data_IF_934684531356
#
_entry.id   IF_934684531356
#
_cell.length_a   1.000
_cell.length_b   1.000
_cell.length_c   1.000
_cell.angle_alpha   90.00
_cell.angle_beta   90.00
_cell.angle_gamma   90.00
#
_symmetry.space_group_name_H-M   'P 1'
#
loop_
_entity.id
_entity.type
_entity.pdbx_description
1 polymer ?
#
# COMPACT_ATOMS: atom_id res chain seq x y z
N UNK A 1 24.30 -14.17 -19.82
CA UNK A 1 24.89 -15.52 -20.55
C UNK A 1 24.12 -16.56 -19.90
N UNK A 2 23.60 -17.38 -20.20
CA UNK A 2 22.54 -18.50 -19.65
C UNK A 2 23.54 -19.40 -19.08
N UNK A 3 23.82 -20.07 -17.88
CA UNK A 3 23.82 -21.13 -17.85
C UNK A 3 22.21 -22.11 -16.59
N UNK A 4 21.55 -22.94 -17.25
CA UNK A 4 20.68 -24.25 -16.84
C UNK A 4 21.80 -25.31 -15.90
N UNK A 5 21.94 -25.67 -14.81
CA UNK A 5 21.78 -26.74 -14.63
C UNK A 5 20.17 -28.07 -14.40
N UNK A 6 20.56 -28.91 -15.21
CA UNK A 6 19.56 -30.32 -14.45
C UNK A 6 20.35 -31.15 -13.81
N UNK A 7 19.63 -31.56 -12.79
CA UNK A 7 20.47 -32.66 -12.34
C UNK A 7 18.99 -33.49 -12.20
N UNK A 8 18.77 -34.66 -13.30
CA UNK A 8 18.24 -36.06 -13.67
C UNK A 8 18.62 -36.75 -11.87
N UNK A 9 18.29 -37.60 -11.10
CA UNK A 9 19.06 -38.89 -10.59
C UNK A 9 17.32 -39.54 -10.36
N UNK A 10 17.45 -40.78 -11.51
CA UNK A 10 16.94 -41.93 -11.49
C UNK A 10 17.36 -43.08 -10.40
N UNK A 11 16.95 -43.86 -9.16
CA UNK A 11 16.94 -45.42 -9.51
C UNK A 11 16.16 -45.74 -8.33
N UNK A 12 14.97 -46.52 -8.82
CA UNK A 12 15.03 -47.73 -8.00
C UNK A 12 14.09 -49.02 -8.85
N UNK A 13 14.40 -49.77 -9.04
CA UNK A 13 14.27 -51.14 -9.56
C UNK A 13 13.46 -51.96 -8.49
N UNK A 14 12.32 -52.84 -9.09
CA UNK A 14 11.77 -53.43 -8.39
C UNK A 14 10.75 -54.16 -9.22
N UNK A 15 11.22 -55.48 -9.44
CA UNK A 15 10.44 -56.73 -10.45
C UNK A 15 9.14 -57.42 -9.93
N UNK A 16 8.52 -57.46 -10.78
CA UNK A 16 7.57 -59.27 -10.04
C UNK A 16 6.81 -59.08 -11.91
N UNK A 17 7.01 -59.48 -12.82
CA UNK A 17 6.18 -60.73 -13.72
C UNK A 17 6.34 -61.75 -13.58
N UNK A 18 5.56 -62.81 -13.00
CA UNK A 18 5.11 -64.19 -13.88
C UNK A 18 4.24 -64.43 -14.79
N UNK A 19 4.91 -65.01 -15.89
CA UNK A 19 4.34 -66.10 -16.52
C UNK A 19 2.62 -66.39 -17.11
N UNK A 20 3.18 -66.48 -18.37
CA UNK A 20 1.83 -67.19 -19.40
C UNK A 20 0.99 -66.34 -19.92
N UNK A 21 0.68 -66.70 -21.11
CA UNK A 21 0.82 -68.29 -22.32
C UNK A 21 1.06 -66.86 -23.14
N UNK A 22 2.00 -67.50 -24.72
CA UNK A 22 1.69 -68.00 -26.06
C UNK A 22 -0.32 -68.57 -26.27
N UNK A 23 -1.25 -68.05 -27.20
CA UNK A 23 -1.25 -69.19 -28.27
C UNK A 23 -1.34 -67.82 -29.79
N UNK A 24 -0.80 -69.00 -30.87
CA UNK A 24 -0.81 -68.80 -32.12
C UNK A 24 -2.27 -67.87 -33.13
N UNK A 25 -1.53 -67.35 -34.20
CA UNK A 25 -2.28 -67.41 -35.11
C UNK A 25 -3.05 -67.38 -35.80
N UNK A 26 -4.16 -67.28 -36.56
CA UNK A 26 -4.73 -68.09 -37.83
C UNK A 26 -5.09 -66.45 -38.80
N UNK A 27 -5.07 -66.41 -39.93
CA UNK A 27 -5.45 -65.14 -40.84
C UNK A 27 -6.65 -64.95 -41.37
N UNK A 28 -7.12 -64.00 -41.66
CA UNK A 28 -7.98 -63.05 -42.58
C UNK A 28 -8.95 -63.78 -43.11
N UNK A 29 -9.93 -63.15 -44.13
CA UNK A 29 -10.49 -61.21 -43.94
C UNK A 29 -11.73 -60.68 -43.94
N UNK A 30 -12.55 -59.73 -43.59
CA UNK A 30 -13.17 -59.51 -44.25
C UNK A 30 -14.75 -58.64 -43.78
N UNK A 31 -15.40 -57.83 -43.20
CA UNK A 31 -16.61 -57.24 -43.49
C UNK A 31 -16.89 -56.31 -42.38
N UNK A 32 -16.96 -54.91 -42.57
CA UNK A 32 -17.93 -54.04 -42.61
C UNK A 32 -18.05 -53.28 -40.39
N UNK A 33 -16.77 -52.48 -40.88
CA UNK A 33 -16.55 -51.56 -39.93
C UNK A 33 -17.32 -50.29 -40.31
N UNK A 34 -18.88 -50.67 -39.67
CA UNK A 34 -19.24 -49.55 -39.29
C UNK A 34 -19.94 -48.74 -38.22
N UNK A 35 -19.26 -47.90 -38.52
CA UNK A 35 -18.42 -46.47 -37.59
C UNK A 35 -19.56 -46.28 -36.50
N UNK A 36 -19.66 -47.18 -35.45
CA UNK A 36 -19.56 -45.55 -34.33
C UNK A 36 -18.55 -44.46 -33.91
N UNK A 37 -18.71 -43.70 -35.03
CA UNK A 37 -18.01 -42.48 -34.65
C UNK A 37 -18.88 -41.95 -33.15
N UNK A 38 -17.90 -42.19 -31.96
CA UNK A 38 -18.28 -41.89 -30.44
C UNK A 38 -17.63 -40.49 -31.01
N UNK A 39 -18.00 -39.38 -31.18
CA UNK A 39 -18.43 -38.28 -31.29
C UNK A 39 -17.79 -37.42 -30.36
N UNK A 40 -16.81 -37.98 -29.67
CA UNK A 40 -15.79 -37.42 -28.32
C UNK A 40 -14.92 -36.35 -28.72
N UNK A 41 -15.40 -35.45 -29.45
CA UNK A 41 -14.55 -34.05 -28.98
C UNK A 41 -15.57 -32.72 -29.59
N UNK A 42 -16.00 -32.15 -28.26
CA UNK A 42 -16.89 -30.65 -28.28
C UNK A 42 -16.21 -29.78 -27.03
N UNK A 43 -15.09 -29.21 -27.27
CA UNK A 43 -15.14 -27.72 -27.06
C UNK A 43 -15.04 -27.14 -28.16
N UNK A 44 -15.91 -26.32 -28.31
CA UNK A 44 -15.44 -24.62 -29.49
C UNK A 44 -16.53 -23.93 -28.72
N UNK A 45 -16.07 -23.00 -27.33
CA UNK A 45 -16.87 -21.69 -27.11
C UNK A 45 -16.00 -21.24 -26.63
N UNK A 46 -15.89 -20.01 -27.58
CA UNK A 46 -14.43 -19.23 -27.95
C UNK A 46 -14.15 -17.78 -26.93
N UNK A 47 -15.16 -17.37 -26.03
CA UNK A 47 -15.29 -16.65 -25.45
C UNK A 47 -16.60 -16.38 -24.34
N UNK A 48 -16.82 -17.95 -24.22
CA UNK A 48 -18.28 -18.37 -23.83
C UNK A 48 -17.80 -19.38 -22.97
N UNK A 49 -19.18 -20.05 -21.96
CA UNK A 49 -19.41 -21.24 -21.19
C UNK A 49 -21.07 -21.11 -21.42
N UNK A 50 -21.07 -22.65 -21.32
CA UNK A 50 -22.46 -23.01 -21.42
C UNK A 50 -23.12 -24.33 -20.05
N UNK A 51 -24.01 -23.63 -19.78
CA UNK A 51 -24.33 -24.44 -18.33
C UNK A 51 -25.83 -24.13 -18.60
N UNK A 52 -26.53 -25.56 -18.14
CA UNK A 52 -27.93 -25.84 -18.08
C UNK A 52 -28.91 -25.19 -19.56
N UNK A 53 -28.68 -25.96 -20.40
CA UNK A 53 -28.87 -25.19 -21.68
C UNK A 53 -28.51 -23.56 -22.27
N UNK A 54 -28.13 -23.06 -21.44
CA UNK A 54 -27.55 -21.68 -21.58
C UNK A 54 -26.57 -21.77 -21.81
N UNK A 55 -26.20 -20.34 -23.32
CA UNK A 55 -24.89 -20.02 -23.26
C UNK A 55 -24.48 -18.48 -23.07
N UNK A 56 -23.78 -18.02 -22.40
CA UNK A 56 -23.37 -16.84 -21.56
C UNK A 56 -22.08 -16.65 -22.20
N UNK A 57 -21.94 -15.22 -22.76
CA UNK A 57 -20.86 -14.53 -23.26
C UNK A 57 -19.89 -14.48 -22.24
N UNK A 58 -18.51 -14.10 -22.01
CA UNK A 58 -17.63 -13.69 -20.99
C UNK A 58 -17.14 -12.57 -21.66
N UNK A 59 -17.28 -11.19 -20.53
CA UNK A 59 -17.27 -10.30 -20.60
C UNK A 59 -15.99 -9.72 -19.64
N UNK A 60 -15.63 -10.22 -18.30
CA UNK A 60 -14.72 -9.69 -17.41
C UNK A 60 -14.27 -10.97 -17.22
N UNK A 61 -12.94 -10.85 -16.96
CA UNK A 61 -11.79 -12.32 -16.64
C UNK A 61 -11.11 -11.59 -15.62
N UNK A 62 -10.95 -12.60 -14.34
CA UNK A 62 -9.95 -12.20 -13.26
C UNK A 62 -9.12 -13.23 -13.19
N UNK A 63 -8.24 -13.11 -12.55
CA UNK A 63 -7.29 -13.94 -12.01
C UNK A 63 -7.34 -13.50 -10.72
N UNK A 64 -7.31 -14.49 -9.45
CA UNK A 64 -6.63 -14.30 -7.96
C UNK A 64 -6.48 -15.54 -7.80
N UNK A 65 -4.86 -15.39 -7.31
CA UNK A 65 -4.44 -16.74 -6.46
C UNK A 65 -4.71 -16.74 -4.98
N UNK A 66 -5.19 -18.22 -5.00
CA UNK A 66 -5.79 -18.46 -3.59
C UNK A 66 -4.59 -19.19 -3.02
N UNK A 67 -3.71 -19.49 -2.12
CA UNK A 67 -2.46 -20.50 -1.20
C UNK A 67 -2.15 -20.67 -3.07
N UNK A 68 -1.67 -21.83 -3.02
CA UNK A 68 -0.67 -22.54 -3.97
C UNK A 68 -1.93 -22.67 -5.11
N UNK A 69 -3.52 -22.11 -5.66
CA UNK A 69 -3.98 -22.38 -6.59
C UNK A 69 -4.02 -21.48 -7.37
N UNK A 70 -4.03 -21.54 -8.57
CA UNK A 70 -4.38 -19.96 -9.67
C UNK A 70 -5.72 -20.46 -9.89
N UNK A 71 -6.56 -19.23 -9.49
CA UNK A 71 -8.15 -19.24 -9.70
C UNK A 71 -8.49 -18.56 -10.60
N UNK A 72 -9.53 -18.74 -11.69
CA UNK A 72 -9.76 -17.71 -12.45
C UNK A 72 -11.12 -18.02 -12.48
N UNK A 73 -11.85 -16.22 -12.92
CA UNK A 73 -13.42 -15.67 -12.25
C UNK A 73 -13.55 -15.33 -13.72
N UNK A 74 -14.63 -15.87 -14.48
CA UNK A 74 -15.23 -16.06 -16.09
C UNK A 74 -16.40 -15.34 -15.89
N UNK A 75 -16.93 -14.03 -15.91
CA UNK A 75 -18.13 -13.47 -15.47
C UNK A 75 -19.18 -12.79 -16.95
N UNK A 76 -20.83 -13.31 -16.87
CA UNK A 76 -21.11 -12.72 -18.15
C UNK A 76 -21.40 -11.02 -17.88
N UNK A 77 -20.90 -10.44 -16.67
CA UNK A 77 -20.98 -9.19 -16.42
C UNK A 77 -19.76 -8.16 -17.06
N UNK A 78 -20.21 -7.02 -17.87
CA UNK A 78 -19.11 -6.53 -18.07
C UNK A 78 -18.46 -5.79 -17.24
N UNK A 79 -17.97 -4.90 -17.42
CA UNK A 79 -16.35 -4.18 -16.72
C UNK A 79 -16.11 -4.49 -15.28
N UNK A 80 -15.84 -5.63 -14.81
CA UNK A 80 -15.70 -6.05 -13.36
C UNK A 80 -14.33 -5.88 -13.32
N UNK A 81 -13.81 -5.10 -12.47
CA UNK A 81 -12.11 -5.05 -12.52
C UNK A 81 -11.64 -5.21 -11.37
N UNK A 82 -12.46 -5.82 -10.38
CA UNK A 82 -11.80 -6.62 -9.01
C UNK A 82 -12.48 -7.72 -8.15
N UNK A 83 -12.29 -8.30 -7.41
CA UNK A 83 -12.35 -9.51 -7.36
C UNK A 83 -13.47 -9.77 -6.40
N UNK A 84 -13.48 -8.28 -5.54
CA UNK A 84 -14.79 -7.80 -4.16
C UNK A 84 -15.91 -7.87 -5.68
N UNK A 85 -16.33 -7.40 -6.34
CA UNK A 85 -17.40 -6.71 -6.83
C UNK A 85 -17.42 -8.08 -7.80
N UNK A 86 -16.49 -8.60 -8.67
CA UNK A 86 -16.89 -9.98 -8.74
C UNK A 86 -17.36 -11.01 -8.07
N UNK A 87 -17.02 -11.47 -6.66
CA UNK A 87 -17.68 -11.93 -5.53
C UNK A 87 -19.33 -10.87 -4.80
N UNK A 88 -19.22 -10.14 -5.00
CA UNK A 88 -20.38 -9.37 -4.73
C UNK A 88 -21.61 -9.87 -5.87
N UNK A 89 -21.49 -10.00 -6.77
CA UNK A 89 -22.07 -10.08 -7.86
C UNK A 89 -22.66 -11.33 -7.81
N UNK A 90 -21.86 -12.22 -7.33
CA UNK A 90 -21.73 -13.72 -7.85
C UNK A 90 -22.35 -14.68 -9.01
N UNK A 91 -21.62 -13.48 -10.12
CA UNK A 91 -22.32 -14.40 -11.38
C UNK A 91 -21.58 -14.10 -11.82
N UNK A 92 -20.23 -15.78 -11.61
CA UNK A 92 -18.74 -15.56 -12.98
C UNK A 92 -18.77 -17.82 -12.20
N UNK A 93 -18.44 -18.02 -13.10
CA UNK A 93 -17.48 -19.60 -13.52
C UNK A 93 -16.35 -19.55 -12.95
N UNK A 94 -16.08 -19.94 -11.72
CA UNK A 94 -14.95 -20.20 -10.89
C UNK A 94 -13.92 -21.90 -11.38
N UNK A 95 -12.99 -21.47 -11.71
CA UNK A 95 -12.34 -22.44 -12.09
C UNK A 95 -10.92 -22.24 -11.10
N UNK A 96 -10.44 -23.14 -10.08
CA UNK A 96 -9.67 -23.19 -9.45
C UNK A 96 -8.48 -24.77 -9.87
N UNK A 97 -6.88 -24.27 -10.07
CA UNK A 97 -5.97 -25.08 -10.51
C UNK A 97 -5.06 -24.87 -9.24
N UNK A 98 -3.97 -26.33 -9.32
CA UNK A 98 -3.43 -26.19 -8.83
C UNK A 98 -1.88 -24.73 -9.44
N UNK A 99 -1.00 -24.59 -9.07
CA UNK A 99 -0.21 -23.76 -10.18
C UNK A 99 0.39 -24.59 -11.03
N UNK A 100 1.36 -25.28 -10.25
CA UNK A 100 2.15 -26.35 -11.11
C UNK A 100 1.26 -26.78 -12.56
N UNK A 101 0.19 -26.52 -12.38
CA UNK A 101 -0.62 -27.39 -12.94
C UNK A 101 -1.17 -26.52 -14.62
N UNK A 102 -0.62 -25.19 -14.33
CA UNK A 102 -0.35 -24.64 -15.54
C UNK A 102 -0.06 -24.98 -16.51
N UNK A 103 -0.48 -24.78 -17.95
CA UNK A 103 -0.05 -24.87 -18.99
C UNK A 103 -0.01 -26.46 -19.50
N UNK A 104 -0.55 -27.47 -18.73
CA UNK A 104 -0.88 -28.75 -18.40
C UNK A 104 -2.44 -29.06 -19.23
N UNK A 105 -2.50 -30.22 -19.95
CA UNK A 105 -3.94 -30.43 -20.29
C UNK A 105 -4.11 -31.61 -18.91
N UNK A 106 -4.89 -31.19 -17.95
CA UNK A 106 -5.33 -32.04 -17.01
C UNK A 106 -6.82 -32.99 -16.93
N UNK A 107 -7.35 -33.78 -16.22
CA UNK A 107 -8.74 -34.39 -16.31
C UNK A 107 -8.94 -33.92 -14.12
N UNK A 108 -10.40 -34.44 -14.20
CA UNK A 108 -10.78 -34.08 -12.99
C UNK A 108 -10.77 -35.14 -11.82
N UNK A 109 -9.60 -35.58 -12.44
CA UNK A 109 -8.72 -37.32 -11.45
C UNK A 109 -7.51 -36.37 -10.64
N UNK A 110 -7.25 -35.26 -11.04
CA UNK A 110 -6.40 -34.36 -11.03
C UNK A 110 -6.58 -33.52 -9.32
N UNK A 111 -6.17 -34.18 -8.43
CA UNK A 111 -6.61 -32.57 -6.60
C UNK A 111 -6.43 -31.62 -7.03
N UNK A 112 -7.22 -31.15 -6.11
CA UNK A 112 -7.11 -29.86 -6.36
C UNK A 112 -7.76 -28.43 -7.21
N UNK A 113 -7.89 -29.39 -8.56
CA UNK A 113 -9.17 -28.81 -9.33
C UNK A 113 -10.60 -28.75 -8.81
N UNK A 114 -10.69 -27.68 -9.47
CA UNK A 114 -12.33 -27.16 -8.61
C UNK A 114 -12.85 -26.69 -9.74
N UNK A 115 -13.98 -26.70 -10.19
CA UNK A 115 -15.37 -25.81 -11.35
C UNK A 115 -16.06 -25.05 -10.24
N UNK A 116 -16.60 -24.21 -10.52
CA UNK A 116 -18.09 -23.93 -10.12
C UNK A 116 -19.19 -23.13 -10.69
N UNK A 117 -20.18 -23.04 -10.73
CA UNK A 117 -21.45 -22.25 -11.26
C UNK A 117 -22.59 -22.08 -10.58
N UNK A 118 -23.16 -20.61 -10.14
CA UNK A 118 -24.13 -21.23 -9.11
C UNK A 118 -24.11 -21.76 -8.23
N UNK A 119 -24.70 -22.81 -7.60
CA UNK A 119 -24.64 -24.21 -6.71
C UNK A 119 -23.94 -25.26 -7.76
N UNK A 120 -23.63 -25.71 -8.50
CA UNK A 120 -22.91 -26.90 -8.98
C UNK A 120 -21.66 -25.97 -8.94
N UNK A 121 -20.98 -28.37 -8.74
CA UNK A 121 -19.34 -28.27 -8.20
C UNK A 121 -18.68 -29.17 -9.17
N UNK A 122 -18.00 -28.98 -9.58
CA UNK A 122 -16.97 -30.09 -10.45
C UNK A 122 -15.38 -30.38 -9.77
N UNK A 123 -15.33 -31.68 -9.30
CA UNK A 123 -13.95 -31.53 -8.59
C UNK A 123 -13.73 -33.17 -8.19
N UNK A 124 -12.91 -33.50 -8.09
CA UNK A 124 -11.96 -34.56 -7.81
C UNK A 124 -13.05 -35.41 -6.46
N UNK A 125 -13.87 -36.46 -6.88
CA UNK A 125 -14.41 -36.99 -5.70
C UNK A 125 -16.06 -36.81 -6.17
N UNK A 126 -16.21 -35.68 -7.04
CA UNK A 126 -17.63 -35.72 -7.58
C UNK A 126 -18.31 -36.96 -8.85
N UNK A 127 -17.15 -38.12 -8.70
CA UNK A 127 -17.59 -38.58 -10.29
C UNK A 127 -17.33 -37.91 -11.68
N UNK A 128 -16.49 -36.13 -11.38
CA UNK A 128 -16.40 -35.79 -12.40
C UNK A 128 -15.55 -36.08 -14.03
N UNK A 129 -16.14 -36.13 -14.96
CA UNK A 129 -15.53 -36.69 -16.32
C UNK A 129 -15.43 -35.10 -17.00
N UNK A 130 -13.80 -35.34 -17.71
CA UNK A 130 -13.58 -34.25 -18.75
C UNK A 130 -12.28 -34.08 -18.57
N UNK A 131 -11.79 -32.71 -19.40
CA UNK A 131 -10.73 -31.79 -19.12
C UNK A 131 -10.55 -30.86 -18.87
N UNK A 132 -9.77 -29.75 -18.04
CA UNK A 132 -9.20 -28.46 -18.20
C UNK A 132 -8.22 -28.47 -18.43
N UNK A 133 -8.04 -27.37 -19.58
CA UNK A 133 -6.31 -26.53 -19.88
C UNK A 133 -6.55 -25.21 -19.76
N UNK A 134 -5.26 -24.45 -19.13
CA UNK A 134 -5.14 -23.16 -18.59
C UNK A 134 -3.82 -22.96 -19.05
N UNK A 135 -3.66 -21.99 -20.06
CA UNK A 135 -2.16 -21.67 -20.67
C UNK A 135 -2.61 -20.17 -20.15
N UNK A 136 -0.96 -19.52 -19.88
CA UNK A 136 -0.83 -18.28 -19.69
C UNK A 136 -0.28 -17.77 -20.46
N UNK A 137 0.21 -16.75 -21.49
CA UNK A 137 0.84 -16.20 -22.31
C UNK A 137 1.02 -14.77 -22.33
N UNK A 138 2.07 -14.11 -21.33
CA UNK A 138 2.00 -12.87 -20.73
C UNK A 138 0.41 -12.27 -20.02
N UNK A 139 0.04 -11.31 -20.55
CA UNK A 139 -1.02 -10.81 -20.24
C UNK A 139 -2.63 -11.54 -20.68
N UNK A 140 -2.31 -12.73 -22.12
CA UNK A 140 -3.11 -13.57 -22.27
C UNK A 140 -3.68 -14.82 -21.38
N UNK A 141 -4.58 -15.15 -21.34
CA UNK A 141 -5.24 -16.03 -21.09
C UNK A 141 -5.74 -17.07 -22.11
N UNK A 142 -5.34 -18.22 -22.49
CA UNK A 142 -6.34 -19.69 -22.83
C UNK A 142 -6.77 -20.64 -21.98
N UNK A 143 -8.10 -20.41 -21.69
CA UNK A 143 -9.12 -21.87 -20.83
C UNK A 143 -9.74 -22.68 -21.74
N UNK A 144 -9.08 -23.58 -21.47
CA UNK A 144 -10.72 -24.53 -22.42
C UNK A 144 -11.40 -25.77 -21.14
N UNK A 145 -12.47 -25.92 -21.34
CA UNK A 145 -12.88 -26.52 -19.66
C UNK A 145 -13.83 -27.46 -20.86
N UNK A 146 -14.04 -28.77 -20.14
CA UNK A 146 -15.37 -29.55 -20.15
C UNK A 146 -14.88 -30.27 -19.19
N UNK A 147 -16.76 -30.27 -18.80
CA UNK A 147 -16.76 -31.12 -17.58
C UNK A 147 -18.07 -31.72 -17.35
N UNK A 148 -18.32 -32.63 -16.50
CA UNK A 148 -19.64 -34.01 -16.48
C UNK A 148 -19.25 -34.48 -15.44
N UNK A 149 -20.78 -33.82 -14.07
CA UNK A 149 -21.13 -34.86 -13.61
C UNK A 149 -22.69 -35.09 -13.06
N UNK A 150 -23.41 -34.89 -12.48
CA UNK A 150 -24.62 -34.12 -12.65
C UNK A 150 -25.28 -33.26 -13.66
N UNK A 151 -23.95 -32.42 -14.24
CA UNK A 151 -24.94 -31.46 -14.90
C UNK A 151 -23.35 -31.28 -15.70
N UNK A 152 -23.61 -30.87 -16.92
CA UNK A 152 -22.61 -30.75 -17.88
C UNK A 152 -22.05 -29.52 -18.26
N UNK A 153 -21.04 -28.47 -18.15
CA UNK A 153 -20.27 -26.94 -18.19
C UNK A 153 -19.03 -27.28 -19.35
N UNK A 154 -19.39 -26.54 -20.35
CA UNK A 154 -18.00 -26.05 -20.95
C UNK A 154 -17.89 -24.57 -21.56
N UNK A 155 -16.41 -24.42 -21.64
CA UNK A 155 -15.83 -23.29 -21.30
C UNK A 155 -14.50 -23.03 -22.47
N UNK A 156 -14.63 -22.11 -23.66
CA UNK A 156 -13.38 -21.87 -23.49
C UNK A 156 -13.33 -20.15 -23.79
N UNK A 157 -12.00 -20.09 -23.43
CA UNK A 157 -11.92 -18.03 -23.63
C UNK A 157 -10.10 -18.39 -24.28
N UNK A 158 -10.25 -16.99 -25.02
CA UNK A 158 -8.90 -16.24 -25.30
C UNK A 158 -9.42 -15.07 -25.65
N UNK A 159 -8.21 -14.13 -24.49
CA UNK A 159 -8.21 -13.02 -23.85
C UNK A 159 -7.48 -12.67 -23.39
N UNK A 160 -7.32 -11.50 -22.95
CA UNK A 160 -6.59 -10.47 -21.82
C UNK A 160 -7.50 -10.62 -20.17
N UNK A 161 -6.59 -10.96 -19.26
CA UNK A 161 -7.23 -11.13 -17.91
C UNK A 161 -6.69 -9.67 -17.39
N UNK A 162 -7.39 -9.78 -15.76
CA UNK A 162 -6.75 -8.91 -14.74
C UNK A 162 -6.61 -9.80 -13.76
N UNK A 163 -5.06 -9.70 -13.72
CA UNK A 163 -4.18 -10.56 -12.62
C UNK A 163 -4.60 -9.52 -11.10
N UNK A 164 -5.26 -10.02 -10.14
CA UNK A 164 -5.52 -9.17 -8.98
C UNK A 164 -4.73 -9.96 -8.48
N UNK A 165 -3.29 -9.60 -7.39
CA UNK A 165 -3.03 -10.39 -6.34
C UNK A 165 -3.01 -10.09 -5.42
N UNK A 166 -3.80 -9.43 -4.28
CA UNK A 166 -4.66 -9.17 -3.22
C UNK A 166 -5.59 -8.17 -3.45
N UNK A 167 -6.45 -7.76 -2.41
CA UNK A 167 -7.99 -7.42 -2.24
C UNK A 167 -7.50 -5.77 -2.36
N UNK A 168 -5.91 -5.40 -2.07
CA UNK A 168 -6.05 -3.95 -1.49
C UNK A 168 -6.60 -3.22 -0.21
N UNK A 169 -6.66 -4.61 0.50
CA UNK A 169 -7.13 -4.17 1.99
C UNK A 169 -5.64 -3.60 2.60
N UNK A 170 -6.51 -3.27 4.18
CA UNK A 170 -6.06 -3.47 5.21
C UNK A 170 -7.26 -3.54 6.45
N UNK A 171 -6.88 -4.04 7.84
CA UNK A 171 -7.50 -3.87 9.27
C UNK A 171 -6.78 -3.77 10.15
N UNK A 172 -7.49 -2.71 10.79
CA UNK A 172 -6.66 -2.61 12.21
C UNK A 172 -7.84 -2.93 13.60
N UNK A 173 -7.39 -3.46 14.86
CA UNK A 173 -8.31 -4.16 15.82
C UNK A 173 -7.23 -3.38 16.95
N UNK A 174 -8.27 -2.57 17.27
CA UNK A 174 -7.91 -1.62 18.55
C UNK A 174 -8.16 -2.68 19.19
N UNK A 175 -7.28 -2.72 20.42
CA UNK A 175 -6.87 -3.68 22.02
C UNK A 175 -8.44 -3.25 22.49
N UNK A 176 -9.23 -4.32 22.86
CA UNK A 176 -10.46 -4.53 22.80
C UNK A 176 -11.55 -4.10 22.33
N UNK A 177 -11.38 -3.28 20.61
CA UNK A 177 -12.09 -2.86 20.25
C UNK A 177 -12.48 -3.63 18.91
N UNK A 178 -13.07 -2.87 18.13
CA UNK A 178 -13.70 -3.97 16.92
C UNK A 178 -12.62 -3.35 15.53
N UNK A 179 -12.49 -5.18 15.29
CA UNK A 179 -11.66 -4.56 13.73
C UNK A 179 -12.43 -4.12 12.31
N UNK A 180 -12.09 -3.05 12.50
CA UNK A 180 -12.16 -2.41 11.17
C UNK A 180 -11.46 -2.70 9.99
N UNK A 181 -12.24 -3.01 8.70
CA UNK A 181 -11.62 -3.25 7.34
C UNK A 181 -11.29 -2.06 6.55
N UNK A 182 -10.67 -1.75 5.48
CA UNK A 182 -11.20 -0.58 4.57
C UNK A 182 -9.76 -1.30 3.28
N UNK A 183 -10.25 -0.87 2.37
CA UNK A 183 -9.99 -0.63 0.97
C UNK A 183 -8.51 0.62 1.40
N UNK A 184 -7.06 0.11 0.42
CA UNK A 184 -6.24 0.86 0.31
C UNK A 184 -6.22 1.94 -1.03
N UNK A 185 -6.68 2.85 -0.85
CA UNK A 185 -6.74 3.79 -2.20
C UNK A 185 -5.84 4.45 -1.93
N UNK A 186 -4.92 4.64 -1.76
CA UNK A 186 -3.79 5.56 -1.86
C UNK A 186 -2.54 5.23 -0.89
N UNK A 187 -1.16 5.22 -2.14
CA UNK A 187 -0.24 5.26 -1.25
C UNK A 187 1.24 5.60 -1.61
N UNK A 188 1.78 5.97 -0.27
CA UNK A 188 2.73 6.97 -0.78
C UNK A 188 4.36 6.64 -0.49
N UNK A 189 5.25 7.37 -0.99
CA UNK A 189 6.17 6.47 -0.11
C UNK A 189 7.40 7.47 0.03
N UNK A 190 8.60 7.87 0.64
CA UNK A 190 9.97 8.50 0.63
C UNK A 190 10.78 7.63 0.02
N UNK A 191 11.64 8.74 -0.48
CA UNK A 191 12.91 8.05 -1.26
C UNK A 191 13.91 7.05 -0.18
N UNK A 192 14.69 6.43 -0.75
CA UNK A 192 15.49 5.93 0.63
C UNK A 192 16.56 6.74 1.47
N UNK A 193 16.46 6.95 2.83
CA UNK A 193 16.73 8.51 3.47
C UNK A 193 18.07 7.42 4.87
N UNK A 194 18.71 8.49 5.13
CA UNK A 194 19.45 8.40 6.03
C UNK A 194 20.52 7.00 5.72
N UNK A 195 21.23 6.18 7.18
CA UNK A 195 22.20 5.27 7.03
C UNK A 195 21.26 4.19 6.31
N UNK A 196 20.51 3.89 7.07
CA UNK A 196 19.75 2.63 7.23
C UNK A 196 18.92 2.47 5.18
N UNK A 197 19.17 3.65 4.70
CA UNK A 197 18.83 3.82 3.49
C UNK A 197 17.08 2.97 3.22
N UNK A 198 16.04 3.83 4.42
CA UNK A 198 15.16 3.36 4.57
C UNK A 198 14.45 4.17 3.49
N UNK A 199 13.19 3.18 3.35
CA UNK A 199 11.59 3.67 2.41
C UNK A 199 10.73 3.95 3.61
N UNK A 200 10.09 5.19 3.44
CA UNK A 200 8.79 4.93 4.76
C UNK A 200 7.82 4.77 3.63
N UNK A 201 6.25 4.46 3.62
CA UNK A 201 5.02 4.11 3.55
C UNK A 201 4.35 4.81 4.15
N UNK A 202 3.20 5.00 3.13
CA UNK A 202 1.76 5.16 4.19
C UNK A 202 0.97 4.94 3.55
N UNK A 203 -0.56 4.20 3.99
CA UNK A 203 -1.27 3.65 3.37
C UNK A 203 -2.75 4.21 4.13
N UNK A 204 -3.54 4.62 3.05
CA UNK A 204 -5.16 4.65 3.58
C UNK A 204 -6.42 4.61 2.84
N UNK A 205 -7.45 4.39 3.45
CA UNK A 205 -8.72 4.26 2.53
C UNK A 205 -8.93 5.21 1.73
N UNK A 206 -8.45 6.54 1.68
CA UNK A 206 -8.80 7.81 0.88
C UNK A 206 -8.18 8.04 -0.28
N UNK A 207 -9.01 7.97 -1.38
CA UNK A 207 -8.14 8.47 -2.92
C UNK A 207 -7.75 9.78 -2.75
N UNK A 208 -6.40 10.16 -2.54
CA UNK A 208 -5.83 11.77 -2.56
C UNK A 208 -4.68 11.53 -3.53
N UNK A 209 -4.22 12.64 -4.00
CA UNK A 209 -3.04 13.11 -4.83
C UNK A 209 -1.72 13.67 -3.99
N UNK A 210 -2.33 13.89 -2.61
CA UNK A 210 -1.30 14.54 -0.96
C UNK A 210 -1.13 13.36 -0.18
N UNK A 211 -0.18 13.39 0.57
CA UNK A 211 -0.08 12.14 2.04
C UNK A 211 -0.96 12.52 2.85
N UNK A 212 -0.77 14.33 3.19
CA UNK A 212 -2.23 14.67 3.75
C UNK A 212 -3.19 14.44 3.92
N UNK A 213 -3.50 14.09 2.70
CA UNK A 213 -4.93 13.97 2.85
C UNK A 213 -5.22 12.61 3.05
N UNK A 214 -4.92 11.86 3.26
CA UNK A 214 -5.11 10.64 3.92
C UNK A 214 -5.97 10.97 5.20
N UNK A 215 -5.30 11.82 5.93
CA UNK A 215 -6.30 12.25 7.58
C UNK A 215 -7.21 12.53 7.34
N UNK A 216 -7.89 12.64 5.72
CA UNK A 216 -9.56 12.40 5.46
C UNK A 216 -10.10 11.22 6.10
N UNK A 217 -9.06 9.95 5.60
CA UNK A 217 -9.49 8.99 5.87
C UNK A 217 -9.55 8.04 7.70
N UNK A 218 -9.95 7.07 8.18
CA UNK A 218 -10.31 7.26 9.92
C UNK A 218 -8.91 6.19 10.01
N UNK A 219 -8.22 6.04 9.76
CA UNK A 219 -6.65 5.52 9.84
C UNK A 219 -5.56 5.36 8.37
N UNK A 220 -4.98 5.65 9.24
CA UNK A 220 -3.15 5.29 8.10
C UNK A 220 -2.32 4.85 9.04
N UNK A 221 -1.93 3.92 7.80
CA UNK A 221 -0.48 3.41 7.99
C UNK A 221 0.58 3.23 7.55
N UNK A 222 1.77 3.42 8.44
CA UNK A 222 2.65 4.39 7.69
C UNK A 222 3.62 2.95 8.45
N UNK A 223 4.84 3.11 7.52
CA UNK A 223 5.89 1.69 8.46
C UNK A 223 7.26 2.16 7.42
N UNK A 224 8.47 1.54 8.17
CA UNK A 224 9.64 1.78 7.03
C UNK A 224 10.15 0.37 7.23
N UNK A 225 11.01 0.58 5.62
CA UNK A 225 11.66 -0.41 5.41
C UNK A 225 13.13 -0.25 4.63
N UNK A 226 14.54 -0.76 5.00
CA UNK A 226 15.42 -0.52 4.12
C UNK A 226 15.56 -1.27 3.20
N UNK A 227 16.14 -0.51 1.79
CA UNK A 227 15.78 -1.07 0.65
C UNK A 227 16.40 -2.53 0.53
N UNK A 228 17.53 -2.76 1.11
CA UNK A 228 18.05 -4.05 1.15
C UNK A 228 17.14 -4.92 1.18
N UNK A 229 16.06 -4.62 1.74
CA UNK A 229 15.17 -5.90 2.47
C UNK A 229 13.98 -6.35 1.93
N UNK A 230 14.06 -5.25 -0.02
CA UNK A 230 13.06 -5.59 -0.81
C UNK A 230 13.70 -6.90 -1.35
N UNK A 231 13.51 -8.03 -0.49
CA UNK A 231 13.81 -9.51 -1.35
C UNK A 231 12.16 -10.38 -1.64
N UNK A 232 11.32 -9.90 -1.09
CA UNK A 232 9.84 -10.85 -0.73
C UNK A 232 9.83 -11.05 0.32
N UNK A 233 10.69 -11.40 0.86
CA UNK A 233 10.76 -12.08 2.45
C UNK A 233 9.75 -11.87 3.91
N UNK A 234 9.09 -12.17 4.63
CA UNK A 234 8.51 -11.94 5.67
C UNK A 234 9.67 -11.25 6.57
N UNK A 235 9.98 -10.35 6.84
CA UNK A 235 10.62 -9.81 8.13
C UNK A 235 9.93 -9.45 9.27
N UNK A 236 10.03 -10.12 10.52
CA UNK A 236 9.26 -9.87 11.26
C UNK A 236 10.05 -9.19 12.92
N UNK A 237 10.11 -8.29 13.24
CA UNK A 237 11.05 -7.42 13.82
C UNK A 237 11.03 -7.41 15.38
N UNK A 238 11.83 -7.56 16.25
CA UNK A 238 12.38 -7.54 17.84
C UNK A 238 12.45 -5.86 17.64
N UNK A 239 12.37 -5.28 18.56
CA UNK A 239 12.62 -3.97 18.95
C UNK A 239 14.49 -3.04 18.27
N UNK A 240 15.14 -3.92 18.05
CA UNK A 240 16.89 -3.59 18.38
C UNK A 240 16.77 -3.61 16.84
N UNK A 241 15.64 -3.66 15.85
CA UNK A 241 16.63 -3.90 14.26
C UNK A 241 15.70 -2.37 13.24
N UNK A 242 15.69 -1.67 14.26
CA UNK A 242 14.99 0.07 13.92
C UNK A 242 13.88 0.03 12.74
N UNK A 243 13.02 -1.14 12.16
CA UNK A 243 11.67 -0.95 11.45
C UNK A 243 10.58 0.13 12.69
N UNK A 244 10.01 0.42 11.62
CA UNK A 244 8.93 1.29 12.74
C UNK A 244 7.28 1.13 12.15
N UNK A 245 6.80 0.80 12.47
CA UNK A 245 4.59 0.74 12.42
C UNK A 245 4.27 2.05 12.80
N UNK A 246 3.18 2.45 11.95
CA UNK A 246 3.03 3.34 12.74
C UNK A 246 1.11 3.40 12.43
N UNK A 247 0.38 3.45 13.53
CA UNK A 247 -0.96 3.42 12.99
C UNK A 247 -1.28 4.74 13.68
N UNK A 248 -2.19 5.39 13.01
CA UNK A 248 -2.76 7.21 12.76
C UNK A 248 -3.78 6.64 13.24
N UNK A 249 -4.51 6.66 14.21
CA UNK A 249 -5.89 7.48 14.15
C UNK A 249 -6.53 8.48 13.76
N UNK A 250 -6.35 9.08 12.86
CA UNK A 250 -6.91 10.33 12.46
C UNK A 250 -7.79 11.32 12.79
N UNK A 251 -9.39 10.56 13.39
CA UNK A 251 -10.39 11.02 13.88
C UNK A 251 -9.70 11.15 15.25
N UNK A 252 -8.61 10.57 16.09
CA UNK A 252 -8.90 11.18 17.59
C UNK A 252 -7.46 11.71 17.70
N UNK A 253 -6.70 12.18 16.31
CA UNK A 253 -5.22 12.85 16.54
C UNK A 253 -4.42 11.87 16.88
N UNK A 254 -4.63 10.41 17.67
CA UNK A 254 -3.80 9.80 18.06
C UNK A 254 -2.71 9.03 17.21
N UNK A 255 -1.67 8.73 17.71
CA UNK A 255 -0.89 7.64 16.72
C UNK A 255 -0.11 6.73 17.80
N UNK A 256 0.10 5.40 17.47
CA UNK A 256 0.90 4.66 17.91
C UNK A 256 2.30 3.88 17.04
N UNK A 257 3.82 4.48 17.68
CA UNK A 257 4.64 4.23 16.54
C UNK A 257 5.74 2.98 16.76
N UNK A 258 5.55 2.32 18.33
CA UNK A 258 6.22 0.76 18.55
C UNK A 258 5.28 -0.01 18.56
N UNK A 259 6.12 -1.38 17.95
CA UNK A 259 5.62 -2.72 17.53
C UNK A 259 5.80 -3.69 18.88
N UNK A 260 5.22 -4.86 19.31
CA UNK A 260 5.64 -5.74 20.10
C UNK A 260 6.28 -6.76 19.43
N UNK A 261 5.00 -6.94 18.21
CA UNK A 261 5.32 -8.26 17.04
C UNK A 261 5.02 -7.71 15.70
N UNK A 262 5.44 -8.16 14.66
CA UNK A 262 5.08 -7.79 13.37
C UNK A 262 6.05 -7.87 11.99
N UNK A 263 5.42 -8.71 11.21
CA UNK A 263 5.68 -9.13 10.01
C UNK A 263 5.66 -7.94 8.79
N UNK A 264 6.29 -8.25 7.88
CA UNK A 264 6.34 -6.85 6.94
C UNK A 264 7.09 -7.85 5.58
N UNK A 265 6.55 -7.56 4.28
CA UNK A 265 7.36 -7.84 3.05
C UNK A 265 7.12 -7.29 2.09
N UNK A 266 7.98 -6.66 1.78
CA UNK A 266 7.82 -4.93 0.24
C UNK A 266 8.34 -6.02 -1.13
N UNK A 267 8.05 -6.23 -2.32
CA UNK A 267 8.73 -6.02 -3.13
C UNK A 267 8.08 -5.07 -4.16
N UNK A 268 9.44 -4.47 -5.04
CA UNK A 268 9.41 -3.37 -6.26
C UNK A 268 8.96 -4.35 -7.46
N UNK A 269 7.92 -4.24 -8.39
CA UNK A 269 7.98 -4.54 -9.65
C UNK A 269 7.58 -3.35 -10.73
N UNK A 270 8.81 -2.80 -11.14
CA UNK A 270 8.80 -1.48 -12.17
C UNK A 270 8.35 -0.57 -10.80
N UNK A 271 7.04 0.01 -11.83
CA UNK A 271 5.88 1.08 -11.13
C UNK A 271 5.11 0.18 -9.80
N UNK A 272 4.89 -0.75 -10.07
CA UNK A 272 4.06 -1.04 -9.16
C UNK A 272 4.94 -1.73 -8.05
N UNK A 273 4.24 -2.04 -6.41
CA UNK A 273 4.30 -2.50 -5.13
C UNK A 273 3.32 -3.36 -4.51
N UNK A 274 4.28 -4.81 -3.88
CA UNK A 274 3.36 -5.20 -3.22
C UNK A 274 4.23 -5.24 -2.23
N UNK A 275 2.64 -5.20 -0.80
CA UNK A 275 3.34 -4.46 0.59
C UNK A 275 2.16 -5.56 0.87
N UNK A 276 2.99 -6.31 2.11
CA UNK A 276 1.65 -7.10 2.90
C UNK A 276 2.70 -6.99 4.58
N UNK A 277 1.60 -6.55 5.47
CA UNK A 277 2.35 -6.57 6.82
C UNK A 277 0.87 -6.68 7.62
N UNK A 278 1.64 -7.58 8.78
CA UNK A 278 1.22 -8.16 10.31
C UNK A 278 1.92 -6.98 11.36
N UNK A 279 1.01 -6.71 12.38
CA UNK A 279 1.77 -5.57 13.46
C UNK A 279 0.66 -6.03 14.74
N UNK A 280 1.87 -6.22 15.75
CA UNK A 280 0.64 -5.94 17.16
C UNK A 280 1.63 -4.72 17.49
N UNK A 281 0.88 -3.57 17.68
CA UNK A 281 1.39 -2.14 18.43
C UNK A 281 1.56 -2.35 20.12
N UNK A 282 2.53 -2.03 20.71
CA UNK A 282 2.79 -1.34 22.12
C UNK A 282 1.26 -1.78 23.02
N UNK A 283 0.57 -0.28 22.08
CA UNK A 283 -0.82 -0.37 23.08
C UNK A 283 -2.00 -2.05 22.89
N UNK A 284 -1.26 -2.37 22.44
CA UNK A 284 -2.27 -4.10 21.75
C UNK A 284 -2.66 -4.22 20.52
N UNK A 285 -2.90 -3.11 20.41
CA UNK A 285 -3.42 -2.97 18.75
C UNK A 285 -3.19 -3.51 17.80
N UNK A 286 -4.19 -4.17 16.67
CA UNK A 286 -3.38 -4.82 15.52
C UNK A 286 -3.61 -4.22 14.23
N UNK A 287 -2.39 -4.66 13.29
CA UNK A 287 -3.13 -4.22 11.97
C UNK A 287 -2.34 -5.40 11.39
N UNK A 288 -3.30 -5.12 10.25
CA UNK A 288 -2.31 -6.03 8.96
C UNK A 288 -3.02 -5.92 7.62
N UNK A 289 -2.37 -6.09 6.38
CA UNK A 289 -3.18 -5.63 5.15
C UNK A 289 -2.35 -5.86 4.13
N UNK A 290 -2.41 -5.96 2.71
CA UNK A 290 -1.80 -6.22 1.85
C UNK A 290 -2.31 -5.38 0.32
N UNK A 291 -1.10 -4.67 0.09
CA UNK A 291 -1.53 -4.51 -1.23
C UNK A 291 -0.69 -3.98 -2.51
N UNK A 292 -1.45 -4.45 -3.89
CA UNK A 292 -0.83 -4.35 -5.01
C UNK A 292 -0.93 -3.27 -5.72
N UNK A 293 -0.16 -2.40 -5.93
CA UNK A 293 -0.32 -1.14 -6.91
C UNK A 293 0.73 -0.17 -6.89
N UNK A 294 0.41 1.44 -7.78
CA UNK A 294 1.50 1.80 -7.95
C UNK A 294 1.54 2.82 -6.39
N UNK A 295 2.80 3.43 -6.08
CA UNK A 295 2.75 4.20 -5.05
C UNK A 295 3.66 5.52 -5.38
N UNK A 296 3.14 6.63 -4.75
CA UNK A 296 3.31 8.02 -5.36
C UNK A 296 4.62 8.47 -4.60
N UNK A 297 5.74 8.50 -5.17
CA UNK A 297 7.04 8.98 -4.71
C UNK A 297 6.88 10.76 -4.09
N UNK A 298 7.10 10.88 -2.60
CA UNK A 298 7.61 12.14 -2.10
C UNK A 298 8.66 12.14 -1.66
N UNK A 299 8.78 13.98 -1.56
CA UNK A 299 9.78 14.25 -0.55
C UNK A 299 9.93 13.62 0.81
N UNK A 300 8.02 13.97 1.08
CA UNK A 300 8.47 13.51 2.71
C UNK A 300 6.64 13.40 3.10
N UNK A 301 6.64 12.80 3.89
CA UNK A 301 5.09 12.49 4.35
C UNK A 301 4.54 13.03 5.15
N UNK A 302 4.61 14.11 5.96
CA UNK A 302 3.56 14.92 7.03
C UNK A 302 2.53 14.47 7.23
N UNK A 303 2.48 13.32 7.78
CA UNK A 303 1.01 12.65 8.26
C UNK A 303 0.61 12.49 9.52
N UNK A 304 1.66 12.52 10.50
CA UNK A 304 1.64 12.33 11.72
C UNK A 304 0.73 13.86 11.85
N UNK A 305 0.04 13.49 13.41
CA UNK A 305 -1.11 14.75 13.73
C UNK A 305 0.05 15.68 14.65
N UNK A 306 -0.75 17.16 14.12
CA UNK A 306 0.22 18.55 15.06
C UNK A 306 -0.04 17.62 16.62
N UNK A 307 0.56 17.98 17.42
CA UNK A 307 1.14 18.23 18.86
C UNK A 307 0.32 19.19 19.36
N UNK A 308 0.02 20.55 18.84
CA UNK A 308 -0.40 21.69 19.21
C UNK A 308 0.42 22.05 20.21
N UNK A 309 1.74 22.06 20.11
CA UNK A 309 2.50 22.48 21.17
C UNK A 309 3.99 23.66 20.67
N UNK A 310 4.36 24.25 21.04
CA UNK A 310 5.63 25.29 21.39
C UNK A 310 6.36 24.88 22.70
N UNK A 311 7.56 24.47 21.92
CA UNK A 311 8.76 24.03 22.69
C UNK A 311 10.00 25.12 22.52
N UNK A 312 10.32 26.28 23.53
CA UNK A 312 11.58 26.79 22.81
C UNK A 312 12.43 26.61 24.20
N UNK A 313 14.20 26.45 23.80
CA UNK A 313 15.37 26.15 24.35
C UNK A 313 16.14 27.50 24.20
N UNK A 314 16.76 27.54 25.19
CA UNK A 314 17.62 29.36 25.72
C UNK A 314 19.23 28.38 25.53
N UNK A 315 19.90 29.01 25.28
CA UNK A 315 21.17 28.19 25.05
C UNK A 315 21.46 28.61 26.37
N UNK A 316 21.12 29.33 27.48
CA UNK A 316 21.68 29.39 28.60
C UNK A 316 21.57 27.68 29.53
N UNK A 317 20.48 26.98 29.53
CA UNK A 317 20.79 26.00 30.29
C UNK A 317 19.85 25.69 31.26
N UNK A 318 18.45 26.77 31.17
CA UNK A 318 17.27 26.78 31.78
C UNK A 318 16.30 25.97 30.91
N UNK A 319 15.81 25.22 31.38
CA UNK A 319 14.52 24.94 30.66
C UNK A 319 13.04 25.86 31.05
N UNK A 320 12.42 26.17 29.92
CA UNK A 320 12.20 26.31 28.45
C UNK A 320 10.85 25.93 29.01
N UNK A 321 10.27 27.31 27.83
CA UNK A 321 8.57 27.27 27.71
C UNK A 321 8.23 25.87 26.98
N UNK A 322 7.10 25.37 27.24
CA UNK A 322 7.10 24.33 26.77
C UNK A 322 5.24 24.47 27.11
N UNK A 323 4.50 24.76 26.28
CA UNK A 323 3.23 24.98 26.32
C UNK A 323 1.95 24.76 24.73
N UNK A 324 0.94 24.59 25.63
CA UNK A 324 -0.07 23.79 24.58
C UNK A 324 -0.61 25.57 23.51
N UNK A 325 -0.21 25.22 22.39
CA UNK A 325 -1.12 26.60 22.05
C UNK A 325 -2.32 26.59 21.79
N UNK A 326 -3.12 27.98 22.22
CA UNK A 326 -4.78 28.09 22.39
C UNK A 326 -4.89 28.60 21.10
N UNK A 327 -4.50 29.25 19.98
CA UNK A 327 -5.19 29.86 19.33
C UNK A 327 -3.67 30.13 17.72
N UNK A 328 -4.37 30.09 17.08
CA UNK A 328 -3.55 31.37 15.95
C UNK A 328 -4.13 32.09 15.05
N UNK A 329 -4.15 33.77 15.28
CA UNK A 329 -3.97 34.88 14.76
C UNK A 329 -3.68 34.92 13.54
N UNK A 330 -4.18 34.52 12.06
CA UNK A 330 -3.68 35.18 11.01
C UNK A 330 -3.89 36.79 10.54
N UNK A 331 -3.32 37.38 10.21
CA UNK A 331 -3.50 38.66 9.52
C UNK A 331 -2.37 38.76 8.44
N UNK A 332 -2.89 39.06 6.88
CA UNK A 332 -2.71 39.67 5.80
C UNK A 332 -2.20 40.87 5.38
N UNK A 333 -0.77 41.63 6.43
CA UNK A 333 -0.43 42.99 6.15
C UNK A 333 -0.95 43.79 4.64
N UNK A 334 -0.65 45.07 5.01
CA UNK A 334 -1.28 45.76 3.20
C UNK A 334 0.08 45.58 2.66
N UNK A 335 1.71 45.10 2.86
CA UNK A 335 2.61 44.91 2.32
C UNK A 335 2.73 43.74 1.58
N UNK A 336 1.88 42.83 1.63
CA UNK A 336 1.89 41.71 1.31
C UNK A 336 2.19 40.27 2.46
N UNK A 337 2.94 40.66 3.42
CA UNK A 337 3.26 39.81 4.74
C UNK A 337 2.50 39.23 5.21
N UNK A 338 2.26 37.87 5.41
CA UNK A 338 1.33 36.74 5.97
C UNK A 338 1.64 36.71 7.39
N UNK A 339 1.07 36.87 8.38
CA UNK A 339 1.32 36.56 9.68
C UNK A 339 0.57 36.09 10.45
N UNK A 340 1.09 34.97 11.03
CA UNK A 340 0.85 34.22 11.92
C UNK A 340 1.22 34.41 13.39
N UNK A 341 0.15 34.64 14.11
CA UNK A 341 0.17 34.78 15.45
C UNK A 341 -0.24 33.61 16.47
N UNK A 342 0.83 33.16 16.88
CA UNK A 342 0.60 31.84 18.02
C UNK A 342 0.31 32.46 19.22
N UNK A 343 -1.12 31.88 19.94
CA UNK A 343 -0.84 32.00 21.27
C UNK A 343 -1.31 31.28 22.52
N UNK A 344 -0.80 32.14 24.12
CA UNK A 344 -0.35 31.05 24.80
C UNK A 344 -1.35 31.23 25.70
N UNK A 345 -2.41 31.77 25.83
CA UNK A 345 -4.07 31.50 26.40
C UNK A 345 -4.66 31.96 25.44
N UNK A 346 -5.96 31.89 25.88
CA UNK A 346 -7.53 31.99 24.95
C UNK A 346 -7.61 33.36 24.65
N UNK A 347 -7.84 34.11 25.84
CA UNK A 347 -8.17 35.33 25.80
C UNK A 347 -6.70 36.38 25.44
N UNK A 348 -5.90 35.84 25.38
CA UNK A 348 -4.84 36.83 24.76
C UNK A 348 -5.28 37.58 23.55
N UNK A 349 -4.85 39.01 23.65
CA UNK A 349 -5.20 40.19 22.52
C UNK A 349 -4.18 39.92 21.55
N UNK A 350 -4.39 40.63 20.42
CA UNK A 350 -3.72 40.41 19.39
C UNK A 350 -2.45 41.14 19.04
N UNK A 351 -1.47 41.83 20.21
CA UNK A 351 -0.38 42.01 19.93
C UNK A 351 0.74 41.45 21.10
N UNK A 352 0.05 40.61 21.84
CA UNK A 352 0.93 40.00 22.76
C UNK A 352 0.91 38.41 22.64
N UNK A 353 1.34 37.73 21.25
CA UNK A 353 1.59 36.71 20.63
C UNK A 353 3.08 36.14 21.42
N UNK A 354 3.14 34.83 21.95
CA UNK A 354 3.99 34.06 22.13
C UNK A 354 5.24 33.90 21.03
N UNK A 355 4.46 33.53 19.96
CA UNK A 355 5.43 33.33 18.95
C UNK A 355 4.45 34.41 17.30
N UNK A 356 5.20 34.79 16.50
CA UNK A 356 5.15 35.43 15.19
C UNK A 356 6.12 35.08 14.25
N UNK A 357 5.13 33.86 13.44
CA UNK A 357 5.77 34.34 12.44
C UNK A 357 5.35 34.66 11.38
N UNK A 358 6.45 35.11 10.26
CA UNK A 358 6.20 36.46 9.28
C UNK A 358 6.77 35.76 8.10
N UNK A 359 6.16 35.73 6.73
CA UNK A 359 6.21 35.10 5.52
C UNK A 359 5.61 36.33 4.41
N UNK A 360 7.05 36.48 4.04
CA UNK A 360 7.04 37.35 3.48
C UNK A 360 7.07 36.67 1.35
N UNK A 361 7.30 35.63 1.87
CA UNK A 361 7.32 35.10 0.26
C UNK A 361 6.55 34.02 0.22
N UNK A 362 5.48 34.59 -0.45
CA UNK A 362 4.37 33.50 -0.23
C UNK A 362 4.32 31.79 -0.95
N UNK A 363 5.14 31.59 -1.76
CA UNK A 363 5.74 30.80 -2.46
C UNK A 363 5.76 29.87 -1.60
N UNK A 364 6.33 30.20 -0.10
CA UNK A 364 6.27 29.12 1.06
C UNK A 364 5.30 28.34 1.64
N UNK A 365 4.27 28.96 1.27
CA UNK A 365 2.75 28.43 1.47
C UNK A 365 2.58 27.00 0.85
N UNK A 366 2.06 26.19 1.49
CA UNK A 366 1.85 24.88 0.72
C UNK A 366 3.27 24.32 0.77
N UNK A 367 4.49 25.14 0.89
CA UNK A 367 5.28 23.62 1.10
C UNK A 367 5.54 22.86 2.83
N UNK A 368 5.78 21.53 2.34
CA UNK A 368 5.74 20.65 3.43
C UNK A 368 7.28 20.42 4.09
N UNK A 369 8.28 21.06 3.18
CA UNK A 369 9.89 21.41 3.86
C UNK A 369 9.98 22.66 3.27
N UNK A 370 10.67 23.33 4.29
CA UNK A 370 11.55 24.23 3.47
C UNK A 370 12.78 24.40 4.58
N UNK A 371 13.63 24.95 3.95
CA UNK A 371 15.07 24.71 4.84
C UNK A 371 15.43 26.33 4.89
N UNK A 372 15.07 26.60 6.47
CA UNK A 372 15.73 28.05 7.18
C UNK A 372 17.08 28.76 6.44
N UNK A 373 17.88 27.87 6.55
CA UNK A 373 19.70 28.41 6.60
C UNK A 373 19.54 28.82 4.73
N UNK A 374 18.89 28.62 3.81
CA UNK A 374 18.89 28.19 1.98
C UNK A 374 18.26 28.76 1.63
N UNK A 375 16.96 29.27 2.04
CA UNK A 375 15.72 29.80 1.56
C UNK A 375 15.62 31.37 2.57
N UNK A 376 15.12 32.37 1.98
CA UNK A 376 14.60 33.82 2.42
C UNK A 376 13.31 33.65 2.45
N UNK A 377 12.51 34.68 2.78
CA UNK A 377 11.28 35.15 2.66
C UNK A 377 10.34 34.58 4.22
N UNK A 378 11.03 34.39 5.08
CA UNK A 378 10.46 33.87 6.62
C UNK A 378 11.23 34.99 7.58
N UNK A 379 10.22 34.66 8.50
CA UNK A 379 10.89 35.90 10.29
C UNK A 379 10.27 35.15 10.58
N UNK A 380 11.11 34.57 11.95
CA UNK A 380 9.98 34.31 13.68
C UNK A 380 10.33 35.36 14.81
N UNK A 381 9.42 35.57 15.60
CA UNK A 381 9.52 36.79 16.67
C UNK A 381 8.84 35.99 17.81
N UNK A 382 9.91 35.54 18.43
CA UNK A 382 9.66 35.67 20.05
C UNK A 382 9.59 36.34 20.98
N UNK A 383 8.65 36.70 22.18
CA UNK A 383 8.08 37.61 22.78
C UNK A 383 9.70 37.71 23.80
N UNK A 384 10.16 37.04 24.21
CA UNK A 384 11.65 37.42 25.19
C UNK A 384 12.75 38.06 24.32
N UNK A 385 12.31 38.89 23.09
CA UNK A 385 13.28 39.52 21.97
C UNK A 385 14.05 38.40 21.25
N UNK A 386 13.86 37.13 21.03
CA UNK A 386 14.50 36.38 20.25
C UNK A 386 13.95 36.66 18.22
N UNK A 387 14.25 37.14 17.72
CA UNK A 387 14.23 36.84 16.42
C UNK A 387 15.62 35.80 15.70
N UNK A 388 14.70 35.12 14.70
CA UNK A 388 15.67 34.46 13.75
C UNK A 388 14.70 34.78 12.48
N UNK A 389 15.93 35.16 11.31
CA UNK A 389 15.51 35.18 10.32
C UNK A 389 16.65 34.39 9.25
N UNK A 390 16.28 34.92 8.12
CA UNK A 390 17.28 34.39 7.24
C UNK A 390 18.31 35.40 6.88
N UNK A 391 19.47 35.09 6.87
CA UNK A 391 21.18 35.63 6.69
C UNK A 391 21.33 35.20 5.63
N UNK A 392 21.82 35.68 4.62
CA UNK A 392 22.78 35.38 3.45
C UNK A 392 23.99 34.97 3.85
N UNK A 393 24.31 34.47 3.16
CA UNK A 393 26.07 33.91 3.21
C UNK A 393 27.08 35.12 2.81
N UNK A 394 26.18 35.83 1.88
CA UNK A 394 27.33 36.30 1.36
C UNK A 394 26.80 38.26 1.79
N UNK A 395 26.32 38.38 2.70
CA UNK A 395 25.75 39.22 3.85
C UNK A 395 26.87 39.87 4.45
N UNK A 396 27.08 41.37 3.47
CA UNK A 396 28.69 41.59 4.33
C UNK A 396 28.61 41.65 6.06
N UNK A 397 27.47 41.98 6.42
CA UNK A 397 27.46 42.21 8.54
C UNK A 397 26.23 41.00 8.50
N UNK A 398 26.64 39.84 8.19
CA UNK A 398 26.50 38.08 8.69
C UNK A 398 27.45 37.70 9.58
N UNK A 399 28.47 38.50 10.04
CA UNK A 399 28.75 38.18 11.46
C UNK A 399 28.89 38.35 12.17
N UNK A 400 27.68 39.53 12.27
CA UNK A 400 27.13 39.65 13.28
C UNK A 400 25.30 39.31 13.90
N UNK A 401 24.91 38.60 13.00
CA UNK A 401 23.77 38.42 12.65
C UNK A 401 23.33 36.88 13.11
N UNK A 402 22.43 36.77 13.62
CA UNK A 402 21.91 34.81 14.55
C UNK A 402 21.51 34.37 13.72
N UNK A 403 22.45 33.11 13.14
CA UNK A 403 21.89 32.56 12.13
C UNK A 403 21.48 31.58 12.31
N UNK A 404 20.49 30.83 11.35
CA UNK A 404 19.65 29.73 11.59
C UNK A 404 19.85 28.46 11.05
N UNK A 405 19.15 27.57 11.06
CA UNK A 405 19.10 26.05 10.25
C UNK A 405 17.79 25.32 11.55
N UNK A 406 17.29 24.25 10.16
CA UNK A 406 15.99 23.65 10.59
C UNK A 406 15.01 23.71 9.61
N UNK A 407 14.15 23.09 9.89
CA UNK A 407 13.24 23.43 8.71
C UNK A 407 11.56 24.16 9.41
N UNK A 408 11.06 24.58 8.37
CA UNK A 408 9.80 25.54 8.08
C UNK A 408 8.79 24.82 7.24
N UNK A 409 7.65 24.52 7.25
CA UNK A 409 6.62 23.51 6.93
C UNK A 409 5.44 24.68 7.09
N UNK A 410 4.32 25.00 5.72
CA UNK A 410 3.24 25.57 6.13
C UNK A 410 2.21 25.22 5.12
N UNK A 411 1.58 24.20 5.59
CA UNK A 411 0.47 23.90 4.59
C UNK A 411 -1.04 23.91 5.06
N UNK A 412 -2.20 24.36 3.87
CA UNK A 412 -3.39 24.97 3.82
C UNK A 412 -3.84 23.35 3.92
N UNK A 413 -4.86 22.89 4.65
CA UNK A 413 -5.41 21.74 5.03
C UNK A 413 -6.78 21.93 4.55
N UNK A 414 -7.18 23.67 4.82
CA UNK A 414 -8.83 23.61 4.12
C UNK A 414 -8.70 25.23 4.55
N UNK A 415 -10.20 25.50 4.77
CA UNK A 415 -10.40 27.47 4.89
C UNK A 415 -10.15 27.40 5.58
N UNK A 416 -9.24 28.65 5.67
CA UNK A 416 -8.64 29.15 7.16
C UNK A 416 -8.01 28.04 8.03
N UNK A 417 -7.44 26.96 7.53
CA UNK A 417 -6.77 25.69 8.30
C UNK A 417 -5.43 25.71 7.76
N UNK A 418 -4.84 25.33 8.51
CA UNK A 418 -3.16 25.35 8.28
C UNK A 418 -2.29 24.21 9.31
N UNK A 419 -1.74 23.59 8.96
CA UNK A 419 -0.53 23.14 9.61
C UNK A 419 0.57 23.56 9.43
N UNK A 420 1.09 23.80 10.48
CA UNK A 420 2.60 25.18 10.51
C UNK A 420 3.28 24.10 11.51
N UNK A 421 4.47 23.42 11.25
CA UNK A 421 5.80 23.07 11.90
C UNK A 421 7.00 24.36 11.90
N UNK A 422 7.91 24.00 12.97
CA UNK A 422 8.92 24.82 12.68
C UNK A 422 10.12 24.23 13.46
N UNK A 423 11.28 23.45 13.20
CA UNK A 423 12.39 23.30 13.43
C UNK A 423 13.04 24.04 13.63
N UNK A 424 13.95 24.95 14.53
CA UNK A 424 15.09 25.94 14.16
C UNK A 424 15.64 26.34 15.16
N UNK A 425 16.70 25.79 14.77
CA UNK A 425 18.46 25.94 16.40
C UNK A 425 19.06 27.27 15.62
N UNK A 426 19.57 27.98 16.51
CA UNK A 426 20.83 29.40 15.96
C UNK A 426 21.84 28.68 16.47
N UNK A 427 22.68 29.05 14.89
CA UNK A 427 24.35 28.50 14.58
C UNK A 427 24.99 29.76 15.21
N UNK A 428 25.06 29.73 16.46
CA UNK A 428 26.10 30.28 17.49
C UNK A 428 27.45 31.11 16.97
N UNK A 429 27.41 32.15 16.72
CA UNK A 429 28.67 33.26 15.94
C UNK A 429 30.23 32.89 16.49
N UNK A 430 29.93 32.76 17.98
CA UNK A 430 31.04 32.66 18.47
C UNK A 430 31.17 31.33 19.60
N UNK A 431 32.46 30.80 19.90
CA UNK A 431 32.60 29.15 20.82
C UNK A 431 32.01 29.99 22.20
N UNK A 432 31.52 30.28 22.76
CA UNK A 432 30.93 31.17 23.57
C UNK A 432 29.31 31.64 24.17
N UNK A 433 28.94 31.13 22.92
CA UNK A 433 27.56 31.19 22.86
C UNK A 433 26.75 29.92 22.72
N UNK A 434 25.65 29.58 23.07
CA UNK A 434 25.11 28.39 23.31
C UNK A 434 23.80 28.34 22.33
N UNK A 435 23.90 27.18 21.74
CA UNK A 435 22.48 27.77 20.84
C UNK A 435 21.26 27.25 21.03
N UNK A 436 20.32 28.13 21.23
CA UNK A 436 19.06 27.96 21.04
C UNK A 436 18.22 27.00 19.77
N UNK A 437 17.20 26.32 20.50
CA UNK A 437 16.37 25.65 19.11
C UNK A 437 14.85 25.78 20.36
N UNK A 438 13.90 25.62 19.08
CA UNK A 438 12.60 26.32 18.52
C UNK A 438 11.71 25.12 17.84
N UNK A 439 10.70 24.60 18.39
CA UNK A 439 10.33 23.56 18.07
C UNK A 439 8.78 24.27 18.23
N UNK A 440 8.02 24.29 16.88
CA UNK A 440 6.66 24.46 17.42
C UNK A 440 5.86 23.28 15.98
N UNK A 441 4.76 22.67 16.12
CA UNK A 441 3.81 22.12 15.45
C UNK A 441 2.51 22.35 15.88
N UNK A 442 1.76 22.80 14.91
CA UNK A 442 0.25 23.02 15.10
C UNK A 442 -0.33 22.88 13.35
N UNK A 443 -2.04 22.40 13.96
CA UNK A 443 -2.88 22.58 13.21
C UNK A 443 -4.22 22.59 13.50
N UNK A 444 -4.95 23.14 12.97
CA UNK A 444 -5.95 24.32 13.55
C UNK A 444 -6.61 25.05 12.36
N UNK A 445 -7.96 25.64 12.59
CA UNK A 445 -8.36 27.20 12.06
C UNK A 445 -7.60 28.21 12.97
N UNK A 446 -7.45 29.38 11.75
CA UNK A 446 -6.84 30.36 12.14
C UNK A 446 -7.93 31.37 12.32
N UNK A 447 -7.92 32.45 13.01
CA UNK A 447 -9.04 33.72 13.48
C UNK A 447 -8.58 34.72 12.38
N UNK A 448 -9.42 34.90 11.48
CA UNK A 448 -8.55 35.93 10.77
C UNK A 448 -8.90 36.95 10.96
N UNK A 449 -7.82 38.29 11.18
CA UNK A 449 -7.92 39.39 11.37
C UNK A 449 -8.10 39.82 9.90
N UNK A 450 -8.58 40.85 9.66
CA UNK A 450 -8.25 41.82 8.39
C UNK A 450 -7.56 43.33 8.93
#
# INVERSE_FOLDING_TARGET
>A
MRKYIYMLNAFCLAIAMGLAACSDDDDQPGGNTDNNDDDNNKVTLTNQFSYKDKILDIKSVLRFDEAANAVFYLSPTADVKDIKTMRAENNYLRVSLPADKLGQKNDFSTAGITVSYESALWQSGNQTKGSLEVKLTGSSLKLELQAESEQTIACSYEGGFIHQICENLFAVTLMGGEKTEAEILSAFHTPAQGETKAVTFALGSVKTETPHGLSAGKYTVMFAVPESHFDGKYHAYDAAEGYQFYLIDNESGKYVKEVTEGRLSVKAEDAMMYLRFEATLKDGSKLAGEYYGASQEVEELDILPATNTFTFNSGSGTQETDCSIKGVIYKKNSNGDQVFGFKKYEDQELDNYMLQLIITDEALIGKTKTDLAATSGWKINYVDGFQLEYVSPDDPDAQWKIRSKGYLSIVETGENKYRISIEAETIPDSKWRKPATLQLSWEGSVTVNE
#
